data_IF_159551563822
#
_entry.id   IF_159551563822
#
_cell.length_a   1.000
_cell.length_b   1.000
_cell.length_c   1.000
_cell.angle_alpha   90.00
_cell.angle_beta   90.00
_cell.angle_gamma   90.00
#
_symmetry.space_group_name_H-M   'P 1'
#
loop_
_entity.id
_entity.type
_entity.pdbx_description
1 polymer ?
#
# COMPACT_ATOMS: atom_id res chain seq x y z
N UNK A 1 21.30 -15.42 19.84
CA UNK A 1 20.00 -16.18 18.98
C UNK A 1 18.99 -17.34 19.78
N UNK A 2 18.03 -17.02 19.92
CA UNK A 2 16.95 -17.82 20.48
C UNK A 2 16.23 -18.88 19.42
N UNK A 3 17.28 -20.35 20.01
CA UNK A 3 17.21 -21.68 19.61
C UNK A 3 15.81 -22.61 19.47
N UNK A 4 15.01 -21.89 18.42
CA UNK A 4 13.71 -22.46 18.97
C UNK A 4 13.54 -23.99 18.60
N UNK A 5 13.60 -25.29 18.86
CA UNK A 5 13.86 -26.53 18.83
C UNK A 5 12.65 -26.69 17.59
N UNK A 6 13.18 -27.27 16.39
CA UNK A 6 12.22 -28.32 15.17
C UNK A 6 11.26 -28.56 16.34
N UNK A 7 11.14 -29.37 17.46
CA UNK A 7 10.29 -29.83 18.16
C UNK A 7 9.67 -29.30 18.56
N UNK A 8 9.15 -28.08 18.79
CA UNK A 8 8.49 -27.27 19.56
C UNK A 8 7.25 -27.27 18.80
N UNK A 9 6.02 -27.62 19.71
CA UNK A 9 4.86 -27.59 19.11
C UNK A 9 3.90 -26.42 19.74
N UNK A 10 4.33 -25.64 20.13
CA UNK A 10 3.84 -23.76 20.59
C UNK A 10 3.47 -23.38 18.95
N UNK A 11 2.37 -22.78 19.49
CA UNK A 11 1.99 -21.81 17.97
C UNK A 11 3.17 -20.79 17.54
N UNK A 12 3.79 -19.78 18.26
CA UNK A 12 5.23 -19.65 17.97
C UNK A 12 6.11 -20.66 17.61
N UNK A 13 6.23 -21.87 17.89
CA UNK A 13 7.58 -22.71 17.14
C UNK A 13 7.04 -22.80 15.58
N UNK A 14 5.89 -22.96 15.65
CA UNK A 14 4.84 -23.77 14.16
C UNK A 14 5.24 -22.53 13.54
N UNK A 15 4.90 -21.19 13.93
CA UNK A 15 4.88 -19.99 13.07
C UNK A 15 6.05 -19.77 12.57
N UNK A 16 7.43 -19.84 13.43
CA UNK A 16 8.41 -19.34 13.13
C UNK A 16 9.19 -20.26 11.88
N UNK A 17 9.02 -21.59 12.14
CA UNK A 17 9.36 -22.71 11.04
C UNK A 17 8.77 -22.85 10.02
N UNK A 18 7.54 -22.18 9.80
CA UNK A 18 6.61 -21.75 8.27
C UNK A 18 6.75 -20.87 7.82
N UNK A 19 6.94 -19.57 8.60
CA UNK A 19 6.86 -18.11 7.91
C UNK A 19 7.84 -18.24 6.91
N UNK A 20 7.58 -17.04 6.11
CA UNK A 20 8.34 -17.03 5.43
C UNK A 20 9.58 -15.47 5.99
N UNK A 21 10.92 -16.05 6.73
CA UNK A 21 11.93 -15.31 7.34
C UNK A 21 12.36 -14.02 6.13
N UNK A 22 12.17 -14.47 5.03
CA UNK A 22 13.27 -13.25 4.31
C UNK A 22 12.32 -12.36 3.50
N UNK A 23 11.08 -12.85 3.64
CA UNK A 23 10.16 -11.15 3.41
C UNK A 23 9.67 -10.36 4.60
N UNK A 24 9.84 -11.91 6.00
CA UNK A 24 9.76 -10.70 7.24
C UNK A 24 10.57 -9.83 7.39
N UNK A 25 11.94 -10.42 7.46
CA UNK A 25 13.37 -9.14 7.58
C UNK A 25 13.43 -8.90 6.47
N UNK A 26 12.78 -8.49 4.95
CA UNK A 26 13.07 -7.19 4.26
C UNK A 26 11.76 -6.43 4.79
N UNK A 27 10.33 -7.17 5.03
CA UNK A 27 10.13 -5.64 6.03
C UNK A 27 10.34 -5.19 7.13
N UNK A 28 10.86 -5.90 8.25
CA UNK A 28 11.40 -4.76 9.14
C UNK A 28 12.41 -4.29 8.96
N UNK A 29 13.56 -4.78 7.75
CA UNK A 29 14.13 -3.45 7.09
C UNK A 29 13.73 -2.41 6.35
N UNK A 30 12.68 -2.56 5.59
CA UNK A 30 11.53 -1.59 5.07
C UNK A 30 11.48 -0.74 6.48
N UNK A 31 11.03 -0.95 7.70
CA UNK A 31 10.04 -0.43 9.00
C UNK A 31 11.48 0.32 9.25
N UNK A 32 12.40 -0.29 9.28
CA UNK A 32 13.90 -0.05 9.85
C UNK A 32 14.23 1.75 9.09
N UNK A 33 14.18 1.40 8.10
CA UNK A 33 14.28 2.41 6.82
C UNK A 33 13.35 3.41 6.80
N UNK A 34 12.20 3.37 7.60
CA UNK A 34 10.94 4.02 7.68
C UNK A 34 11.22 4.79 8.63
N UNK A 35 12.27 4.65 10.40
CA UNK A 35 12.14 5.01 11.20
C UNK A 35 13.04 6.20 10.61
N UNK A 36 14.41 5.71 10.25
CA UNK A 36 15.18 6.49 10.12
C UNK A 36 15.04 7.51 9.04
N UNK A 37 14.50 7.67 7.94
CA UNK A 37 13.96 8.91 7.08
C UNK A 37 12.18 9.33 7.82
N UNK A 38 11.76 9.05 8.50
CA UNK A 38 10.68 9.97 9.57
C UNK A 38 11.64 10.79 10.46
N UNK A 39 12.62 10.70 11.02
CA UNK A 39 13.83 11.39 12.04
C UNK A 39 14.51 12.31 11.19
N UNK A 40 14.56 12.24 10.20
CA UNK A 40 15.61 13.22 8.82
C UNK A 40 14.49 14.03 8.43
N UNK A 41 13.16 13.31 8.16
CA UNK A 41 12.18 14.37 7.65
C UNK A 41 11.09 14.99 8.71
N UNK A 42 11.18 14.89 10.12
CA UNK A 42 10.01 15.72 11.18
C UNK A 42 10.63 16.80 10.92
N UNK A 43 12.04 17.51 11.52
CA UNK A 43 12.32 18.77 11.90
C UNK A 43 11.55 19.73 10.70
N UNK A 44 12.23 19.66 9.57
CA UNK A 44 11.57 20.77 8.36
C UNK A 44 10.01 20.91 8.29
N UNK A 45 9.43 19.51 8.17
CA UNK A 45 7.91 19.03 8.31
C UNK A 45 6.98 19.80 9.45
N UNK A 46 7.61 19.38 11.09
CA UNK A 46 6.70 19.74 12.04
C UNK A 46 6.99 21.44 12.37
N UNK A 47 8.12 22.29 12.02
CA UNK A 47 8.10 23.48 12.19
C UNK A 47 7.39 24.52 11.06
N UNK A 48 6.92 24.27 9.93
CA UNK A 48 6.39 24.80 8.80
C UNK A 48 4.84 24.97 9.93
N UNK A 49 4.88 23.67 10.43
CA UNK A 49 3.31 23.89 11.01
C UNK A 49 3.52 24.65 12.81
N UNK A 50 4.25 25.04 12.68
CA UNK A 50 4.59 25.62 14.58
C UNK A 50 4.57 24.42 16.12
N UNK A 51 4.95 23.42 15.16
CA UNK A 51 4.97 22.11 15.90
C UNK A 51 6.23 21.99 16.43
N UNK A 52 6.42 20.98 17.54
CA UNK A 52 7.45 20.08 18.01
C UNK A 52 8.26 19.65 16.79
N UNK A 53 9.42 19.63 16.61
CA UNK A 53 10.52 18.61 15.54
C UNK A 53 10.44 17.75 15.31
N UNK A 54 10.00 17.44 16.37
CA UNK A 54 10.23 15.50 16.58
C UNK A 54 8.65 14.71 16.55
N UNK A 55 7.30 15.90 16.19
CA UNK A 55 6.41 15.66 16.28
C UNK A 55 5.99 14.09 14.85
N UNK A 56 6.32 14.24 14.36
CA UNK A 56 5.86 13.43 13.37
C UNK A 56 6.94 11.89 13.89
N UNK A 57 8.35 11.85 14.28
CA UNK A 57 8.90 10.96 14.34
C UNK A 57 8.41 10.47 15.71
N UNK A 58 7.88 10.94 16.50
CA UNK A 58 7.37 10.66 18.36
C UNK A 58 6.42 9.64 17.95
N UNK A 59 5.10 10.62 16.93
CA UNK A 59 4.02 9.39 16.62
C UNK A 59 4.57 8.20 15.55
N UNK A 60 5.63 8.70 14.62
CA UNK A 60 5.92 6.88 13.94
C UNK A 60 6.40 5.61 14.49
N UNK A 61 6.83 6.35 15.81
CA UNK A 61 7.87 5.69 16.94
C UNK A 61 6.13 4.98 17.88
N UNK A 62 5.36 5.17 17.64
CA UNK A 62 4.26 4.63 18.47
C UNK A 62 3.26 3.57 16.97
N UNK A 63 3.10 4.35 15.85
CA UNK A 63 2.44 3.36 15.09
C UNK A 63 3.05 2.41 14.21
N UNK A 64 4.46 2.17 14.31
CA UNK A 64 5.77 1.33 13.45
C UNK A 64 5.26 0.02 14.73
N UNK A 65 5.54 0.34 15.52
CA UNK A 65 5.15 -0.62 16.50
C UNK A 65 3.93 -1.88 16.85
N UNK A 66 3.05 -0.86 16.67
CA UNK A 66 1.64 -1.13 16.76
C UNK A 66 1.87 -2.33 15.27
N UNK A 67 1.45 -1.75 14.36
CA UNK A 67 1.92 -2.32 12.56
C UNK A 67 2.71 -3.02 13.04
N UNK A 68 4.00 -3.38 13.33
CA UNK A 68 4.56 -4.30 13.64
C UNK A 68 3.55 -5.70 14.54
N UNK A 69 3.16 -5.41 15.73
CA UNK A 69 2.58 -5.65 16.24
C UNK A 69 1.67 -6.86 15.95
N UNK A 70 0.14 -6.12 15.21
CA UNK A 70 -0.74 -6.59 14.10
C UNK A 70 -0.35 -7.26 13.23
N UNK A 71 0.82 -6.99 12.39
CA UNK A 71 1.42 -8.33 11.14
C UNK A 71 1.54 -9.29 11.86
N UNK A 72 2.60 -9.32 13.08
CA UNK A 72 2.73 -10.33 13.33
C UNK A 72 1.64 -11.60 13.79
N UNK A 73 0.70 -10.64 14.71
CA UNK A 73 -0.32 -11.14 14.89
C UNK A 73 -1.59 -11.61 14.11
N UNK A 74 -1.34 -11.18 12.92
CA UNK A 74 -2.13 -11.32 11.24
C UNK A 74 -1.89 -12.63 11.33
N UNK A 75 -0.40 -12.78 11.30
CA UNK A 75 0.59 -13.49 10.52
C UNK A 75 0.30 -15.25 11.11
N UNK A 76 -0.07 -15.56 12.45
CA UNK A 76 -0.44 -16.39 13.04
C UNK A 76 -1.26 -16.94 12.48
N UNK A 77 -2.54 -16.12 11.66
CA UNK A 77 -3.76 -16.71 11.65
C UNK A 77 -3.93 -18.12 10.56
N UNK A 78 -4.95 -18.62 10.73
CA UNK A 78 -4.97 -19.74 9.25
C UNK A 78 -5.69 -19.05 8.06
N UNK A 79 -5.54 -18.86 6.83
CA UNK A 79 -6.71 -18.88 5.77
C UNK A 79 -8.15 -18.77 6.00
N UNK A 80 -9.00 -19.14 6.64
CA UNK A 80 -9.90 -19.13 7.42
C UNK A 80 -9.98 -18.13 8.10
N UNK A 81 -9.42 -17.49 8.75
CA UNK A 81 -9.32 -16.59 9.55
C UNK A 81 -8.39 -15.33 8.94
N UNK A 82 -7.79 -15.28 8.41
CA UNK A 82 -7.84 -14.04 7.10
C UNK A 82 -8.49 -13.81 6.21
N UNK A 83 -9.68 -14.88 5.96
CA UNK A 83 -10.98 -14.65 4.82
C UNK A 83 -11.94 -14.26 6.29
N UNK A 84 -12.15 -14.03 7.20
CA UNK A 84 -13.40 -14.14 8.12
C UNK A 84 -12.75 -12.86 8.49
N UNK A 85 -11.65 -12.54 8.89
CA UNK A 85 -11.03 -11.06 9.34
C UNK A 85 -11.11 -9.68 8.19
N UNK A 86 -10.49 -10.55 6.63
CA UNK A 86 -10.66 -9.94 5.74
C UNK A 86 -12.50 -8.94 5.51
N UNK A 87 -13.52 -9.84 5.57
CA UNK A 87 -14.67 -9.29 5.70
C UNK A 87 -15.03 -8.90 6.72
N UNK A 88 -14.83 -8.66 7.72
CA UNK A 88 -14.63 -7.98 8.91
C UNK A 88 -14.51 -6.46 8.62
N UNK A 89 -13.04 -6.81 7.97
CA UNK A 89 -12.40 -5.05 8.02
C UNK A 89 -13.15 -4.51 6.78
N UNK A 90 -13.38 -5.65 5.85
CA UNK A 90 -14.17 -4.50 4.31
C UNK A 90 -15.34 -4.21 4.75
N UNK A 91 -16.58 -4.93 5.21
CA UNK A 91 -17.56 -4.46 5.69
C UNK A 91 -17.41 -2.90 6.92
N UNK A 92 -17.11 -2.96 7.85
CA UNK A 92 -16.25 -2.00 8.89
C UNK A 92 -16.01 -0.81 7.59
N UNK A 93 -14.57 -0.70 6.99
CA UNK A 93 -14.05 0.00 6.46
C UNK A 93 -14.80 0.33 5.26
N UNK A 94 -15.68 0.00 4.71
CA UNK A 94 -16.88 0.12 3.45
C UNK A 94 -17.72 1.47 4.19
N UNK A 95 -18.47 1.42 5.33
CA UNK A 95 -19.38 1.53 6.24
C UNK A 95 -18.79 3.22 6.30
N UNK A 96 -17.41 2.75 6.93
CA UNK A 96 -16.82 4.03 7.58
C UNK A 96 -16.27 5.00 6.31
N UNK A 97 -16.14 4.28 4.87
CA UNK A 97 -16.20 5.07 3.71
C UNK A 97 -17.04 5.90 3.45
N UNK A 98 -18.19 4.90 3.07
CA UNK A 98 -19.41 5.98 3.15
C UNK A 98 -20.20 6.75 4.44
N UNK A 99 -19.33 6.63 5.57
CA UNK A 99 -19.36 8.12 6.34
C UNK A 99 -19.05 9.22 6.27
N UNK A 100 -17.26 8.90 5.93
CA UNK A 100 -16.30 9.82 5.23
C UNK A 100 -17.38 11.07 4.34
N UNK A 101 -18.54 10.73 3.93
CA UNK A 101 -19.46 12.04 3.25
C UNK A 101 -20.69 12.40 4.04
N UNK A 102 -20.30 12.17 4.85
CA UNK A 102 -21.56 13.34 6.04
C UNK A 102 -20.41 13.79 7.18
N UNK A 103 -19.44 13.01 7.49
CA UNK A 103 -18.87 13.39 8.73
C UNK A 103 -17.03 13.33 8.58
N UNK A 104 -16.88 13.04 7.87
CA UNK A 104 -15.58 13.40 7.12
C UNK A 104 -15.39 14.56 6.91
N UNK A 105 -13.38 15.02 7.69
CA UNK A 105 -12.93 16.51 7.30
C UNK A 105 -12.51 16.24 6.41
N UNK A 106 -12.93 18.01 5.59
CA UNK A 106 -11.94 17.90 4.67
C UNK A 106 -11.18 18.85 4.10
N UNK A 107 -10.04 17.86 3.82
CA UNK A 107 -8.43 18.02 3.75
C UNK A 107 -7.90 18.32 2.43
N UNK A 108 -7.53 19.39 1.89
CA UNK A 108 -7.41 19.70 0.40
C UNK A 108 -8.25 19.51 -0.83
N UNK A 109 -9.66 19.79 -0.11
CA UNK A 109 -11.32 20.17 -1.18
C UNK A 109 -11.38 18.57 -1.49
N UNK A 110 -11.04 17.37 -0.10
CA UNK A 110 -11.74 16.04 -0.34
C UNK A 110 -11.63 15.78 0.89
N UNK A 111 -12.80 14.98 1.35
CA UNK A 111 -13.71 14.40 2.36
C UNK A 111 -13.02 12.98 2.33
N UNK A 112 -11.83 12.23 3.14
CA UNK A 112 -11.31 11.24 2.80
C UNK A 112 -11.43 10.58 4.45
N UNK A 113 -10.99 11.98 5.65
CA UNK A 113 -10.74 11.15 6.58
C UNK A 113 -11.57 11.69 8.07
N UNK A 114 -11.33 10.46 8.97
CA UNK A 114 -12.93 10.79 9.94
C UNK A 114 -11.79 10.96 11.05
N UNK A 115 -11.99 12.24 11.62
CA UNK A 115 -11.30 12.98 13.26
C UNK A 115 -11.55 11.53 13.80
N UNK A 116 -10.45 11.00 14.93
CA UNK A 116 -10.65 10.39 16.08
C UNK A 116 -10.09 11.43 17.19
N UNK A 117 -10.91 11.60 18.27
CA UNK A 117 -10.25 12.53 19.34
C UNK A 117 -9.43 11.76 20.37
N UNK A 118 -8.12 11.95 20.40
CA UNK A 118 -6.88 11.76 20.61
C UNK A 118 -5.86 10.54 19.72
N UNK A 119 -6.27 10.19 18.74
CA UNK A 119 -5.79 9.29 17.90
C UNK A 119 -5.27 10.63 16.45
N UNK A 120 -4.69 10.55 15.86
CA UNK A 120 -4.28 10.85 14.11
C UNK A 120 -6.06 10.45 13.57
N UNK A 121 -6.36 11.25 12.40
CA UNK A 121 -7.26 11.08 11.73
C UNK A 121 -7.04 9.56 10.82
N UNK A 122 -8.12 8.65 10.85
CA UNK A 122 -8.23 7.48 10.29
C UNK A 122 -8.73 7.50 8.40
N UNK A 123 -7.90 6.97 7.40
CA UNK A 123 -8.62 7.05 6.26
C UNK A 123 -8.95 5.44 6.17
N UNK A 124 -10.38 5.93 5.92
CA UNK A 124 -11.02 4.34 5.66
C UNK A 124 -10.74 3.57 4.62
N UNK A 125 -10.13 4.12 3.35
CA UNK A 125 -10.27 3.89 2.14
C UNK A 125 -8.53 2.45 2.28
N UNK A 126 -7.67 3.17 2.72
CA UNK A 126 -6.68 2.42 3.13
C UNK A 126 -7.01 1.04 3.53
N UNK A 127 -7.93 0.54 4.15
CA UNK A 127 -8.25 -0.38 4.74
C UNK A 127 -8.90 -1.36 4.22
N UNK A 128 -10.32 -0.84 3.20
CA UNK A 128 -10.39 -1.65 2.24
C UNK A 128 -9.60 -2.11 1.12
N UNK A 129 -8.35 -1.52 0.75
CA UNK A 129 -7.65 -2.26 -0.10
C UNK A 129 -7.43 -3.85 -0.09
N UNK A 130 -6.97 -3.75 1.27
CA UNK A 130 -6.26 -5.13 1.34
C UNK A 130 -7.04 -6.73 2.09
N UNK A 131 -8.32 -5.78 2.48
CA UNK A 131 -9.58 -6.61 2.47
C UNK A 131 -10.43 -7.02 1.23
N UNK A 132 -10.87 -5.95 0.54
CA UNK A 132 -10.90 -6.15 -1.04
C UNK A 132 -10.63 -7.18 -1.88
N UNK A 133 -8.80 -7.06 -1.34
CA UNK A 133 -8.20 -8.13 -2.48
C UNK A 133 -8.21 -9.65 -2.32
N UNK A 134 -8.67 -9.83 -0.38
CA UNK A 134 -8.88 -11.24 0.28
C UNK A 134 -10.20 -11.46 -0.52
N UNK A 135 -11.39 -10.60 -0.51
CA UNK A 135 -12.63 -11.15 -0.64
C UNK A 135 -13.18 -11.48 -2.08
N UNK A 136 -12.38 -10.65 -3.07
CA UNK A 136 -12.37 -10.49 -4.52
C UNK A 136 -11.71 -12.20 -5.11
N UNK A 137 -10.84 -12.48 -4.27
CA UNK A 137 -9.91 -13.82 -4.21
C UNK A 137 -10.66 -15.16 -3.90
N UNK A 138 -11.53 -14.91 -2.94
CA UNK A 138 -12.69 -15.74 -2.37
C UNK A 138 -13.45 -16.03 -3.32
N UNK A 139 -14.09 -15.27 -3.74
CA UNK A 139 -15.33 -14.96 -4.70
C UNK A 139 -14.70 -15.70 -6.00
N UNK A 140 -13.48 -14.77 -6.96
CA UNK A 140 -13.09 -15.86 -8.03
C UNK A 140 -12.82 -17.09 -7.99
N UNK A 141 -12.18 -17.39 -6.88
CA UNK A 141 -11.84 -19.10 -6.91
C UNK A 141 -13.21 -19.68 -6.51
N UNK A 142 -13.70 -19.21 -5.81
CA UNK A 142 -15.08 -20.11 -5.08
C UNK A 142 -16.18 -20.53 -7.06
N UNK A 143 -16.37 -19.17 -7.96
CA UNK A 143 -16.33 -19.64 -9.48
C UNK A 143 -15.94 -20.34 -10.16
N UNK A 144 -14.49 -21.11 -9.57
CA UNK A 144 -14.07 -22.04 -10.59
C UNK A 144 -14.25 -23.12 -9.87
N UNK A 145 -14.52 -23.25 -8.50
CA UNK A 145 -14.88 -24.63 -7.92
C UNK A 145 -15.84 -25.12 -7.93
N UNK A 146 -16.98 -23.88 -7.86
CA UNK A 146 -18.40 -24.36 -7.63
C UNK A 146 -19.19 -23.53 -8.96
N UNK A 147 -19.45 -24.29 -10.14
CA UNK A 147 -19.86 -23.85 -11.44
C UNK A 147 -21.33 -22.80 -11.42
N UNK A 148 -22.15 -22.87 -10.26
CA UNK A 148 -23.30 -22.07 -10.30
C UNK A 148 -22.91 -20.88 -9.36
N UNK A 149 -21.77 -20.49 -8.90
CA UNK A 149 -21.28 -19.65 -7.64
C UNK A 149 -21.06 -17.94 -8.47
N UNK A 150 -21.81 -17.39 -8.36
CA UNK A 150 -21.63 -15.96 -9.35
C UNK A 150 -20.45 -15.07 -8.96
N UNK A 151 -19.06 -15.99 -8.75
CA UNK A 151 -18.14 -15.34 -7.81
C UNK A 151 -17.74 -13.97 -8.92
N UNK A 152 -17.58 -14.12 -10.31
CA UNK A 152 -17.21 -13.36 -10.95
C UNK A 152 -18.27 -12.03 -10.57
N UNK A 153 -18.89 -12.08 -11.03
CA UNK A 153 -20.36 -10.75 -11.15
C UNK A 153 -20.11 -10.70 -9.82
N UNK A 154 -20.29 -11.41 -9.00
CA UNK A 154 -19.95 -10.36 -7.22
C UNK A 154 -19.05 -9.89 -6.79
N UNK A 155 -17.60 -10.35 -7.38
CA UNK A 155 -16.23 -9.68 -7.42
C UNK A 155 -16.22 -8.31 -7.76
N UNK A 156 -16.95 -8.47 -9.65
CA UNK A 156 -17.09 -7.47 -9.95
C UNK A 156 -17.94 -6.22 -9.92
N UNK A 157 -19.08 -6.31 -9.22
CA UNK A 157 -19.73 -5.55 -8.28
C UNK A 157 -19.54 -5.18 -7.19
N UNK A 158 -18.39 -5.83 -6.07
CA UNK A 158 -17.93 -5.26 -4.98
C UNK A 158 -16.63 -4.30 -5.56
N UNK A 159 -15.76 -4.78 -6.29
CA UNK A 159 -15.15 -3.87 -6.95
C UNK A 159 -15.69 -2.74 -7.57
N UNK A 160 -16.79 -2.65 -8.46
CA UNK A 160 -17.07 -1.24 -9.07
C UNK A 160 -18.08 -0.53 -8.38
N UNK A 161 -18.71 -1.04 -7.13
CA UNK A 161 -18.91 0.07 -5.97
C UNK A 161 -18.04 0.49 -5.14
N UNK A 162 -16.95 -0.08 -4.90
CA UNK A 162 -15.96 0.51 -4.07
C UNK A 162 -15.19 1.39 -5.04
N UNK A 163 -14.94 1.17 -6.16
CA UNK A 163 -14.07 2.48 -7.44
C UNK A 163 -15.79 3.69 -7.52
N UNK A 164 -16.62 3.27 -7.47
CA UNK A 164 -17.53 4.46 -7.45
C UNK A 164 -17.59 5.02 -6.09
N UNK A 165 -17.42 4.56 -4.98
CA UNK A 165 -17.06 5.69 -3.75
C UNK A 165 -16.04 6.10 -3.70
N UNK A 166 -14.58 5.87 -4.13
CA UNK A 166 -13.34 6.33 -4.31
C UNK A 166 -13.01 7.51 -5.08
N UNK A 167 -14.23 7.62 -6.40
CA UNK A 167 -13.93 8.30 -7.34
C UNK A 167 -15.01 9.42 -7.13
N UNK A 168 -15.99 9.15 -5.89
CA UNK A 168 -16.79 9.88 -5.58
C UNK A 168 -15.92 11.32 -4.45
N UNK A 169 -14.90 10.26 -4.28
CA UNK A 169 -13.69 11.27 -2.63
C UNK A 169 -12.84 11.54 -3.87
N UNK A 170 -12.92 12.09 -4.86
CA UNK A 170 -11.39 12.12 -5.96
C UNK A 170 -10.50 11.10 -5.84
N UNK A 171 -10.08 10.34 -5.13
CA UNK A 171 -9.39 9.57 -5.17
C UNK A 171 -8.87 8.65 -6.49
N UNK A 172 -8.28 9.04 -7.30
CA UNK A 172 -8.00 8.70 -8.29
C UNK A 172 -6.82 7.18 -8.02
N UNK A 173 -6.06 7.76 -7.50
CA UNK A 173 -4.42 6.72 -7.03
C UNK A 173 -4.94 5.64 -5.96
N UNK A 174 -6.17 5.88 -5.32
CA UNK A 174 -6.34 4.48 -4.33
C UNK A 174 -7.43 3.83 -6.02
N UNK A 175 -8.08 4.57 -6.27
CA UNK A 175 -8.78 3.80 -7.19
C UNK A 175 -7.68 3.10 -8.59
N UNK A 176 -7.18 3.48 -9.21
CA UNK A 176 -6.00 2.97 -9.36
C UNK A 176 -5.39 1.63 -8.99
N UNK A 177 -4.92 1.48 -7.98
CA UNK A 177 -4.71 0.24 -7.28
C UNK A 177 -5.64 -0.67 -7.07
N UNK A 178 -6.58 -0.36 -6.63
CA UNK A 178 -7.81 -1.19 -6.09
C UNK A 178 -8.25 -2.04 -7.42
N UNK A 179 -8.36 -1.16 -8.82
CA UNK A 179 -8.38 -1.76 -10.00
C UNK A 179 -7.37 -2.65 -10.68
N UNK A 180 -6.19 -2.43 -10.43
CA UNK A 180 -5.38 -2.90 -11.14
C UNK A 180 -4.83 -4.20 -10.51
N UNK A 181 -5.14 -4.31 -8.83
CA UNK A 181 -5.00 -5.30 -8.11
C UNK A 181 -5.88 -6.55 -8.75
N UNK A 182 -7.08 -5.60 -8.76
CA UNK A 182 -8.18 -6.55 -9.01
C UNK A 182 -8.23 -7.42 -10.62
N UNK A 183 -7.89 -6.80 -11.65
CA UNK A 183 -7.36 -6.90 -12.95
C UNK A 183 -6.15 -8.23 -12.86
N UNK A 184 -4.99 -8.12 -11.94
CA UNK A 184 -4.32 -9.28 -11.72
C UNK A 184 -4.68 -10.79 -11.25
N UNK A 185 -5.42 -10.04 -10.43
CA UNK A 185 -6.28 -11.43 -9.64
C UNK A 185 -7.36 -11.96 -11.12
N UNK A 186 -7.89 -11.51 -11.86
CA UNK A 186 -8.89 -11.93 -12.93
C UNK A 186 -8.08 -12.51 -14.42
N UNK A 187 -6.79 -11.51 -14.44
CA UNK A 187 -5.65 -12.21 -15.38
C UNK A 187 -4.84 -13.82 -14.46
N UNK A 188 -4.67 -14.09 -13.35
CA UNK A 188 -3.85 -15.05 -12.64
C UNK A 188 -5.29 -16.38 -12.74
N UNK A 189 -6.81 -16.01 -12.38
CA UNK A 189 -7.83 -16.97 -12.28
C UNK A 189 -7.91 -17.25 -14.02
N UNK A 190 -7.24 -17.21 -15.03
CA UNK A 190 -7.13 -17.38 -16.31
C UNK A 190 -8.61 -16.90 -17.10
N UNK A 191 -8.43 -15.47 -16.98
CA UNK A 191 -9.57 -14.61 -17.89
C UNK A 191 -8.72 -14.82 -19.22
N UNK A 192 -9.40 -14.88 -20.39
CA UNK A 192 -8.87 -15.03 -21.46
C UNK A 192 -8.29 -13.55 -22.11
N UNK A 193 -7.23 -13.41 -23.02
CA UNK A 193 -6.43 -12.08 -23.03
C UNK A 193 -6.78 -10.97 -23.80
N UNK A 194 -8.15 -11.40 -24.71
CA UNK A 194 -9.11 -10.88 -24.82
C UNK A 194 -9.62 -9.50 -23.87
N UNK A 195 -10.33 -10.56 -22.77
CA UNK A 195 -11.01 -9.77 -21.71
C UNK A 195 -10.34 -8.45 -20.99
N UNK A 196 -8.82 -8.91 -21.21
CA UNK A 196 -7.88 -8.26 -20.12
C UNK A 196 -7.58 -6.95 -21.05
N UNK A 197 -7.59 -7.45 -22.29
CA UNK A 197 -7.23 -6.22 -23.59
C UNK A 197 -8.74 -5.11 -23.62
N UNK A 198 -9.69 -5.64 -23.56
CA UNK A 198 -10.88 -4.75 -23.47
C UNK A 198 -11.08 -3.97 -21.77
N UNK A 199 -10.52 -4.88 -21.06
CA UNK A 199 -10.21 -4.23 -19.70
C UNK A 199 -9.49 -2.74 -19.41
N UNK A 200 -8.63 -2.98 -20.26
CA UNK A 200 -6.93 -2.14 -20.61
C UNK A 200 -7.19 -0.83 -21.21
N UNK A 201 -8.23 -1.22 -22.29
CA UNK A 201 -9.31 -0.59 -23.45
C UNK A 201 -9.85 0.52 -22.27
N UNK A 202 -11.04 0.01 -21.65
CA UNK A 202 -12.13 0.61 -20.91
C UNK A 202 -11.29 1.28 -19.63
N UNK A 203 -10.34 0.84 -19.22
CA UNK A 203 -9.46 1.37 -18.13
C UNK A 203 -8.93 2.98 -18.85
N UNK A 204 -8.19 2.75 -19.78
CA UNK A 204 -7.51 3.79 -20.49
C UNK A 204 -8.81 5.33 -21.15
N UNK A 205 -9.91 4.65 -21.57
CA UNK A 205 -11.17 5.35 -22.13
C UNK A 205 -11.44 5.75 -20.42
N UNK A 206 -11.77 5.60 -19.45
CA UNK A 206 -12.21 5.56 -18.40
C UNK A 206 -11.31 7.00 -17.92
N UNK A 207 -10.19 6.42 -17.97
CA UNK A 207 -8.96 8.01 -17.67
C UNK A 207 -9.15 8.98 -18.29
N UNK A 208 -9.14 9.20 -19.86
CA UNK A 208 -9.90 9.89 -20.66
C UNK A 208 -10.49 10.79 -20.35
N UNK A 209 -11.89 9.77 -20.27
CA UNK A 209 -13.30 10.13 -19.49
C UNK A 209 -13.00 10.70 -18.17
N UNK A 210 -12.62 10.74 -17.54
CA UNK A 210 -12.19 11.32 -16.31
C UNK A 210 -11.25 12.59 -16.39
N UNK A 211 -10.61 12.86 -17.17
CA UNK A 211 -9.78 14.06 -17.40
C UNK A 211 -10.70 14.91 -17.71
N UNK A 212 -11.84 14.72 -18.99
CA UNK A 212 -12.65 15.66 -19.23
C UNK A 212 -13.80 16.14 -18.44
N UNK A 213 -14.07 15.07 -17.27
CA UNK A 213 -15.26 15.01 -16.10
C UNK A 213 -14.87 15.72 -15.11
N UNK A 214 -13.68 15.54 -14.58
CA UNK A 214 -13.38 16.09 -13.77
C UNK A 214 -12.28 17.72 -13.27
N UNK A 215 -12.21 18.45 -13.29
CA UNK A 215 -10.96 19.71 -13.16
C UNK A 215 -10.29 19.20 -12.43
N UNK A 216 -10.04 18.75 -11.51
CA UNK A 216 -9.12 17.87 -10.30
C UNK A 216 -8.15 17.44 -11.14
N UNK A 217 -8.76 16.42 -11.81
CA UNK A 217 -8.02 15.41 -13.04
C UNK A 217 -7.19 16.11 -13.63
N UNK A 218 -7.91 17.01 -14.83
CA UNK A 218 -7.43 17.66 -16.00
C UNK A 218 -5.96 18.47 -15.27
N UNK A 219 -6.13 19.35 -14.39
CA UNK A 219 -5.41 20.25 -14.03
C UNK A 219 -4.01 19.13 -13.06
N UNK A 220 -4.39 18.10 -12.94
CA UNK A 220 -2.90 17.54 -12.87
C UNK A 220 -2.34 16.85 -14.11
N UNK A 221 -3.11 15.97 -14.77
CA UNK A 221 -2.62 16.03 -16.43
C UNK A 221 -1.63 17.27 -17.30
N UNK A 222 -2.29 17.90 -16.82
CA UNK A 222 -1.85 19.40 -17.84
C UNK A 222 -0.78 19.58 -16.95
N UNK A 223 -0.60 20.09 -15.59
CA UNK A 223 0.78 20.17 -14.83
C UNK A 223 1.62 19.23 -15.47
N UNK A 224 1.27 17.84 -15.45
CA UNK A 224 2.52 16.87 -15.61
C UNK A 224 3.01 16.97 -17.11
N UNK A 225 2.04 17.24 -18.09
CA UNK A 225 2.69 17.41 -19.51
C UNK A 225 3.32 18.75 -20.08
N UNK A 226 2.66 19.85 -18.97
CA UNK A 226 3.18 21.18 -19.19
C UNK A 226 3.64 21.51 -18.05
N UNK A 227 4.96 21.40 -17.65
CA UNK A 227 5.57 22.08 -16.50
C UNK A 227 5.32 23.42 -15.98
N UNK A 228 4.57 24.40 -17.38
CA UNK A 228 4.97 25.54 -17.36
C UNK A 228 3.25 26.26 -17.02
N UNK A 229 2.21 25.14 -17.25
CA UNK A 229 0.88 25.91 -17.35
C UNK A 229 0.36 25.67 -15.53
N UNK A 230 1.00 25.56 -14.26
CA UNK A 230 0.60 25.53 -12.89
C UNK A 230 2.26 25.08 -12.18
N UNK A 231 1.18 25.15 -10.33
CA UNK A 231 2.13 25.36 -9.74
C UNK A 231 3.34 23.81 -9.29
N UNK A 232 3.93 23.68 -9.89
CA UNK A 232 4.57 22.43 -10.06
C UNK A 232 6.06 22.34 -8.58
N UNK A 233 5.69 23.06 -7.88
CA UNK A 233 6.55 23.44 -6.78
C UNK A 233 7.29 21.97 -6.65
N UNK A 234 6.29 21.42 -6.00
CA UNK A 234 6.76 20.13 -5.29
C UNK A 234 7.35 18.96 -5.87
N UNK A 235 6.85 19.05 -7.20
CA UNK A 235 8.03 18.28 -7.77
C UNK A 235 9.05 18.52 -8.12
N UNK A 236 9.48 19.73 -9.09
CA UNK A 236 10.83 20.59 -8.89
C UNK A 236 12.30 20.29 -7.88
N UNK A 237 11.13 20.71 -6.45
CA UNK A 237 12.00 21.05 -5.02
C UNK A 237 12.70 19.15 -5.20
N UNK A 238 11.52 18.42 -5.25
CA UNK A 238 11.51 16.90 -5.32
C UNK A 238 12.90 16.55 -6.09
N UNK A 239 12.52 16.90 -7.50
CA UNK A 239 13.95 16.32 -8.39
C UNK A 239 15.18 17.37 -8.11
N UNK A 240 15.01 18.17 -7.55
CA UNK A 240 16.08 19.04 -7.31
C UNK A 240 16.97 18.52 -5.90
N UNK A 241 16.06 17.62 -4.82
CA UNK A 241 16.11 17.02 -3.72
C UNK A 241 17.25 15.87 -4.05
N UNK A 242 16.87 15.07 -5.13
CA UNK A 242 17.73 13.81 -5.97
C UNK A 242 19.20 14.44 -6.61
N UNK A 243 18.85 15.60 -7.40
CA UNK A 243 20.19 15.97 -7.73
C UNK A 243 21.23 16.55 -6.67
N UNK A 244 20.99 17.41 -5.78
CA UNK A 244 21.32 17.43 -4.56
C UNK A 244 22.41 16.45 -4.02
N UNK A 245 21.60 15.39 -3.65
CA UNK A 245 22.39 14.39 -3.38
C UNK A 245 23.14 13.30 -3.66
N UNK A 246 22.84 13.22 -5.05
CA UNK A 246 23.78 12.69 -6.07
C UNK A 246 23.84 11.06 -5.67
N UNK A 247 24.59 10.19 -5.95
CA UNK A 247 25.18 9.00 -5.97
C UNK A 247 25.06 8.50 -4.30
N UNK A 248 25.69 9.39 -3.31
CA UNK A 248 25.94 8.71 -2.20
C UNK A 248 25.40 9.60 -0.67
N UNK A 249 24.44 10.97 -1.42
CA UNK A 249 23.74 11.42 -0.36
C UNK A 249 24.92 12.70 0.08
N UNK A 250 24.21 13.50 0.69
CA UNK A 250 25.01 14.25 1.36
C UNK A 250 24.96 14.57 3.15
N UNK A 251 24.58 12.92 3.23
CA UNK A 251 24.56 12.64 5.05
C UNK A 251 23.54 12.97 5.52
N UNK A 252 23.05 12.07 6.82
CA UNK A 252 21.99 11.98 8.01
C UNK A 252 21.94 13.86 8.25
N UNK A 253 21.02 14.51 8.21
CA UNK A 253 20.76 15.53 8.38
C UNK A 253 21.30 17.35 7.68
N UNK A 254 22.03 16.53 6.71
CA UNK A 254 22.73 17.40 6.37
C UNK A 254 21.90 18.32 4.98
N UNK A 255 21.03 17.13 4.29
CA UNK A 255 19.59 18.03 3.60
C UNK A 255 19.04 19.28 3.61
N UNK A 256 19.08 20.14 2.87
CA UNK A 256 18.99 21.90 2.92
C UNK A 256 17.62 21.89 1.68
N UNK A 257 17.42 21.14 0.79
CA UNK A 257 16.27 20.69 -0.34
C UNK A 257 14.82 20.60 0.62
N UNK A 258 15.40 19.41 1.09
CA UNK A 258 14.19 18.73 1.81
C UNK A 258 13.37 19.55 2.62
N UNK A 259 14.03 20.76 3.48
CA UNK A 259 13.51 21.96 3.89
C UNK A 259 12.44 22.79 3.53
N UNK A 260 12.41 22.61 2.16
CA UNK A 260 11.75 23.40 1.40
C UNK A 260 10.75 22.75 0.76
N UNK A 261 10.62 21.39 0.98
CA UNK A 261 9.68 20.22 0.19
C UNK A 261 8.52 20.51 1.00
N UNK A 262 6.83 20.96 0.47
CA UNK A 262 5.92 20.09 1.08
C UNK A 262 5.43 18.50 1.32
N UNK A 263 5.08 18.31 2.09
CA UNK A 263 4.95 17.02 2.64
C UNK A 263 5.97 15.98 2.43
N UNK A 264 7.02 16.66 2.84
CA UNK A 264 8.28 15.42 3.12
C UNK A 264 8.62 14.45 3.62
N UNK A 265 8.08 14.34 4.36
CA UNK A 265 7.57 13.30 5.54
C UNK A 265 6.08 12.22 5.10
N UNK A 266 5.93 12.46 3.95
CA UNK A 266 4.29 11.69 3.72
C UNK A 266 4.72 11.08 2.37
N UNK A 267 4.42 11.84 1.21
CA UNK A 267 4.43 11.60 -0.08
C UNK A 267 5.64 11.65 -0.83
N UNK A 268 6.57 13.04 -0.23
CA UNK A 268 7.94 13.13 -0.91
C UNK A 268 9.23 12.41 0.02
N UNK A 269 8.77 11.24 0.85
CA UNK A 269 10.14 11.00 1.83
C UNK A 269 11.00 9.98 1.00
N UNK A 270 11.01 9.54 -0.18
CA UNK A 270 12.13 9.16 -1.36
C UNK A 270 12.68 10.52 -1.68
N UNK A 271 12.19 11.78 -1.71
CA UNK A 271 13.44 12.94 -2.35
C UNK A 271 14.23 13.07 -1.00
N UNK A 272 13.70 13.21 0.36
CA UNK A 272 14.30 12.98 1.43
C UNK A 272 15.78 11.70 1.71
N UNK A 273 15.36 10.37 1.19
CA UNK A 273 16.04 9.66 0.95
C UNK A 273 17.11 9.94 0.05
N UNK A 274 16.71 11.14 -1.07
CA UNK A 274 17.49 10.64 -2.41
C UNK A 274 18.69 11.95 -1.63
N UNK A 275 18.34 12.70 -0.76
CA UNK A 275 19.22 14.38 -0.81
C UNK A 275 20.25 13.82 0.58
N UNK A 276 19.56 13.06 1.27
CA UNK A 276 20.64 12.63 2.44
C UNK A 276 21.30 11.54 2.59
N UNK A 277 21.00 10.06 2.23
CA UNK A 277 20.92 9.26 1.78
C UNK A 277 22.04 8.49 0.37
N UNK A 278 21.50 9.56 -0.54
CA UNK A 278 22.01 9.14 -2.42
C UNK A 278 20.83 8.01 -2.77
N UNK A 279 21.25 7.83 -4.13
CA UNK A 279 20.31 7.23 -5.38
C UNK A 279 20.76 5.77 -4.84
N UNK A 280 21.74 5.53 -4.34
CA UNK A 280 22.24 4.19 -4.14
C UNK A 280 21.40 3.49 -2.81
N UNK A 281 20.79 4.37 -2.12
CA UNK A 281 19.73 3.38 -0.87
C UNK A 281 18.66 3.75 -1.35
N UNK A 282 18.34 4.63 -2.22
CA UNK A 282 16.95 4.40 -2.51
C UNK A 282 16.89 3.46 -3.40
N UNK A 283 17.58 3.19 -4.10
CA UNK A 283 17.32 1.66 -5.04
C UNK A 283 17.53 0.69 -4.16
N UNK A 284 18.33 0.60 -3.22
CA UNK A 284 18.37 -0.60 -2.27
C UNK A 284 16.77 -0.97 -1.69
N UNK A 285 16.33 0.53 -0.90
CA UNK A 285 14.84 0.41 -1.03
C UNK A 285 13.91 -0.16 -1.83
N UNK A 286 13.98 0.33 -3.23
CA UNK A 286 13.09 0.04 -4.15
C UNK A 286 13.27 -1.63 -4.41
N UNK A 287 14.75 -2.27 -4.54
CA UNK A 287 15.08 -3.69 -4.17
C UNK A 287 14.26 -4.52 -3.35
N UNK A 288 14.13 -3.87 -2.04
CA UNK A 288 13.36 -4.19 -0.81
C UNK A 288 12.00 -4.49 -1.40
N UNK A 289 11.04 -3.57 -1.75
CA UNK A 289 10.31 -3.78 -2.06
C UNK A 289 9.79 -4.76 -3.34
N UNK A 290 10.03 -4.65 -4.15
CA UNK A 290 10.80 -5.55 -5.31
C UNK A 290 10.71 -7.07 -4.76
N UNK A 291 11.55 -7.14 -4.04
CA UNK A 291 11.90 -8.31 -3.82
C UNK A 291 11.25 -8.94 -2.55
N UNK A 292 9.95 -8.04 -1.66
CA UNK A 292 8.70 -8.42 -0.92
C UNK A 292 7.61 -9.03 -2.15
N UNK A 293 7.87 -8.20 -2.99
CA UNK A 293 6.39 -8.47 -4.13
C UNK A 293 6.57 -9.78 -4.60
N UNK A 294 7.89 -9.52 -5.57
CA UNK A 294 8.19 -10.77 -6.68
C UNK A 294 7.88 -12.30 -5.78
N UNK A 295 8.76 -12.20 -4.43
CA UNK A 295 8.59 -13.40 -3.27
C UNK A 295 7.51 -13.69 -3.04
N UNK A 296 6.39 -12.63 -2.45
CA UNK A 296 5.17 -13.18 -2.22
C UNK A 296 4.26 -14.19 -3.77
N UNK A 297 4.53 -13.42 -4.68
CA UNK A 297 3.87 -13.87 -5.96
C UNK A 297 4.77 -15.47 -6.38
N UNK A 298 5.81 -15.84 -6.16
CA UNK A 298 6.50 -17.07 -5.98
C UNK A 298 6.02 -17.84 -5.02
N UNK A 299 5.90 -17.35 -4.30
CA UNK A 299 5.46 -18.75 -3.21
C UNK A 299 4.05 -18.68 -3.55
N UNK A 300 3.45 -17.93 -3.78
CA UNK A 300 1.80 -18.16 -4.30
C UNK A 300 1.73 -18.92 -4.98
N UNK A 301 2.04 -18.53 -6.40
CA UNK A 301 1.91 -20.01 -7.33
C UNK A 301 2.74 -21.30 -7.07
N UNK A 302 3.43 -21.47 -6.27
CA UNK A 302 3.69 -23.12 -5.43
C UNK A 302 2.33 -23.03 -5.04
N UNK A 303 1.40 -22.71 -4.39
CA UNK A 303 -0.01 -22.89 -3.45
C UNK A 303 -1.13 -23.70 -4.09
N UNK A 304 -1.49 -24.58 -3.75
CA UNK A 304 -2.84 -25.77 -4.28
C UNK A 304 -3.42 -24.97 -4.81
N UNK A 305 -4.00 -24.13 -3.44
CA UNK A 305 -4.84 -23.42 -3.22
C UNK A 305 -5.58 -22.19 -3.94
N UNK A 306 -6.32 -22.31 -5.00
CA UNK A 306 -6.89 -21.21 -5.94
C UNK A 306 -6.95 -20.16 -5.22
N UNK A 307 -7.91 -19.90 -3.71
CA UNK A 307 -7.96 -18.68 -2.97
C UNK A 307 -6.56 -18.39 -2.69
N UNK A 308 -5.54 -19.02 -2.14
CA UNK A 308 -4.55 -18.63 -1.39
C UNK A 308 -3.61 -17.87 -2.77
N UNK A 309 -3.63 -18.73 -3.83
CA UNK A 309 -2.68 -17.94 -4.80
C UNK A 309 -3.02 -16.37 -5.16
N UNK A 310 -4.62 -16.74 -5.34
CA UNK A 310 -5.48 -15.24 -5.60
C UNK A 310 -4.84 -14.19 -4.74
N UNK A 311 -5.29 -14.70 -3.77
CA UNK A 311 -5.27 -13.90 -2.35
C UNK A 311 -3.81 -13.33 -2.10
N UNK A 312 -2.73 -13.94 -1.77
CA UNK A 312 -1.50 -13.52 -1.78
C UNK A 312 -0.86 -12.97 -2.90
N UNK A 313 -1.20 -12.91 -4.26
CA UNK A 313 -0.64 -12.31 -5.43
C UNK A 313 -1.40 -10.90 -5.13
N UNK A 314 -2.71 -10.90 -5.29
CA UNK A 314 -3.45 -9.89 -4.64
C UNK A 314 -2.85 -8.66 -3.62
N UNK A 315 -2.54 -9.11 -2.37
CA UNK A 315 -1.75 -8.69 -1.49
C UNK A 315 0.04 -8.01 -1.59
N UNK A 316 0.31 -9.14 -2.56
CA UNK A 316 1.90 -8.73 -2.85
C UNK A 316 2.00 -7.61 -3.93
N UNK A 317 0.78 -7.72 -4.63
CA UNK A 317 0.81 -6.57 -6.17
C UNK A 317 0.32 -5.33 -5.00
N UNK A 318 -0.47 -5.37 -4.19
CA UNK A 318 -0.72 -3.27 -3.55
C UNK A 318 0.14 -3.39 -3.16
N UNK A 319 0.99 -4.24 -2.18
CA UNK A 319 2.21 -3.81 -1.55
C UNK A 319 3.04 -3.04 -2.29
N UNK A 320 3.66 -3.83 -3.78
CA UNK A 320 4.51 -3.39 -4.79
C UNK A 320 3.97 -2.26 -5.13
N UNK A 321 2.48 -1.91 -6.06
CA UNK A 321 1.98 -1.04 -6.57
C UNK A 321 2.25 -0.12 -5.65
N UNK A 322 1.69 0.66 -4.46
CA UNK A 322 1.69 1.29 -3.67
C UNK A 322 2.69 1.71 -3.67
N UNK A 323 3.91 1.25 -3.15
CA UNK A 323 5.28 1.65 -3.58
C UNK A 323 6.12 2.22 -4.95
N UNK A 324 6.08 1.44 -6.17
CA UNK A 324 5.77 2.06 -7.41
C UNK A 324 5.20 3.34 -7.37
N UNK A 325 4.32 3.23 -7.20
CA UNK A 325 3.17 4.28 -7.46
C UNK A 325 4.14 5.56 -6.84
N UNK A 326 4.25 5.47 -5.41
CA UNK A 326 5.11 6.79 -4.50
C UNK A 326 6.12 6.92 -5.24
N UNK A 327 6.94 6.26 -5.16
CA UNK A 327 8.15 6.32 -5.85
C UNK A 327 8.27 6.94 -7.08
N UNK A 328 7.41 6.47 -8.07
CA UNK A 328 7.26 7.13 -9.44
C UNK A 328 6.79 8.59 -9.91
N UNK A 329 6.07 8.89 -8.80
CA UNK A 329 5.52 9.87 -8.78
C UNK A 329 6.69 11.38 -7.96
N UNK A 330 7.14 10.77 -6.84
CA UNK A 330 8.68 11.19 -6.35
C UNK A 330 9.66 11.70 -7.53
N UNK A 331 10.01 10.99 -8.62
CA UNK A 331 10.61 11.33 -9.96
C UNK A 331 9.77 11.74 -10.62
N UNK A 332 8.59 11.97 -10.94
CA UNK A 332 7.90 12.41 -11.98
C UNK A 332 7.93 11.74 -13.06
N UNK A 333 7.59 10.53 -12.91
CA UNK A 333 7.13 9.43 -14.16
C UNK A 333 5.84 9.40 -14.27
N UNK A 334 5.07 9.90 -13.21
CA UNK A 334 3.59 10.10 -13.43
C UNK A 334 2.73 10.99 -12.57
N UNK A 335 2.22 11.46 -12.98
CA UNK A 335 1.27 12.72 -12.37
C UNK A 335 1.51 12.69 -10.63
N UNK A 336 1.87 13.37 -9.99
CA UNK A 336 2.16 13.36 -8.30
C UNK A 336 0.70 13.08 -7.99
N UNK A 337 0.58 12.19 -6.67
CA UNK A 337 -0.43 11.60 -5.92
C UNK A 337 0.15 11.63 -4.38
N UNK A 338 -0.81 11.90 -3.95
CA UNK A 338 -0.78 11.85 -2.65
C UNK A 338 -1.13 10.23 -2.14
N UNK A 339 0.07 9.37 -1.85
CA UNK A 339 0.02 7.83 -1.57
C UNK A 339 1.40 8.31 -0.76
N UNK A 340 1.20 7.22 0.60
CA UNK A 340 2.46 6.51 1.29
C UNK A 340 2.78 5.80 0.74
N UNK A 341 4.25 5.87 1.47
CA UNK A 341 5.42 4.72 0.69
C UNK A 341 5.24 3.58 2.19
N UNK A 342 4.69 2.45 1.97
CA UNK A 342 4.18 1.47 2.59
C UNK A 342 5.33 1.26 3.86
N UNK A 343 5.24 1.34 5.31
CA UNK A 343 5.82 1.43 6.49
C UNK A 343 7.01 2.63 6.57
N UNK A 344 7.12 3.75 4.93
CA UNK A 344 8.29 4.48 5.30
C UNK A 344 7.72 5.84 5.79
N UNK A 345 6.66 6.46 4.89
CA UNK A 345 5.98 7.49 4.67
C UNK A 345 5.30 7.65 6.30
N UNK A 346 5.54 8.34 6.92
CA UNK A 346 4.27 9.12 8.28
C UNK A 346 3.15 8.82 7.52
N UNK A 347 1.87 8.03 8.32
CA UNK A 347 0.86 7.64 7.96
C UNK A 347 -0.02 6.72 8.65
N UNK A 348 -0.63 6.96 10.18
CA UNK A 348 -0.82 6.14 10.88
C UNK A 348 -1.79 5.11 10.36
N UNK A 349 -2.90 5.83 9.70
CA UNK A 349 -3.75 5.09 8.81
C UNK A 349 -3.54 3.61 7.72
N UNK A 350 -1.99 4.00 7.09
CA UNK A 350 -1.46 3.33 6.20
C UNK A 350 -0.93 2.67 6.60
N UNK A 351 0.17 2.54 7.60
CA UNK A 351 1.09 1.75 8.17
C UNK A 351 -0.10 0.20 8.79
N UNK A 352 -0.90 1.05 10.03
CA UNK A 352 -1.87 0.00 10.27
C UNK A 352 -2.36 -0.84 8.75
N UNK A 353 -3.13 -0.70 8.10
CA UNK A 353 -3.49 -1.07 6.94
C UNK A 353 -2.41 -2.05 6.39
N UNK A 354 -1.26 -1.38 5.79
CA UNK A 354 -0.11 -2.37 5.25
C UNK A 354 -0.05 -3.03 6.30
N UNK A 355 0.01 -3.14 7.73
CA UNK A 355 -0.07 -4.31 8.54
C UNK A 355 -0.78 -5.43 8.41
N UNK A 356 -1.73 -5.05 7.93
CA UNK A 356 -2.63 -6.36 7.60
C UNK A 356 -3.15 -6.75 6.60
N UNK A 357 -2.56 -5.97 5.54
CA UNK A 357 -2.46 -6.48 4.23
C UNK A 357 -0.67 -7.82 3.83
N UNK A 358 0.40 -7.36 4.87
CA UNK A 358 1.05 -7.76 4.92
C UNK A 358 1.11 -9.08 5.77
N UNK A 359 0.72 -8.80 6.97
CA UNK A 359 0.00 -9.68 7.77
C UNK A 359 -0.89 -11.03 7.43
N UNK A 360 -1.82 -10.72 6.39
CA UNK A 360 -2.55 -11.28 5.86
C UNK A 360 -1.63 -12.53 4.55
N UNK A 361 -0.74 -11.14 3.66
CA UNK A 361 0.48 -12.39 2.72
C UNK A 361 1.27 -13.17 3.48
N UNK A 362 1.72 -12.88 4.28
CA UNK A 362 2.79 -13.54 5.38
C UNK A 362 1.82 -14.95 5.89
N UNK A 363 0.63 -14.56 6.37
CA UNK A 363 -0.36 -15.98 6.83
C UNK A 363 -0.33 -16.86 5.81
N UNK A 364 -0.50 -16.31 4.31
CA UNK A 364 -1.60 -17.17 3.20
C UNK A 364 -0.52 -17.66 2.62
N UNK A 365 1.31 -17.27 2.58
CA UNK A 365 2.01 -17.82 1.95
C UNK A 365 3.56 -18.85 2.74
N UNK A 366 2.97 -18.80 4.28
CA UNK A 366 3.20 -20.33 5.08
C UNK A 366 2.86 -21.57 4.64
N UNK A 367 4.53 -21.97 4.93
CA UNK A 367 4.76 -23.48 4.04
C UNK A 367 4.13 -24.15 5.19
N UNK A 368 3.21 -25.10 4.96
CA UNK A 368 1.92 -26.00 5.55
C UNK A 368 2.13 -27.00 5.56
N UNK A 369 3.55 -27.49 6.26
CA UNK A 369 3.86 -28.98 6.05
C UNK A 369 2.73 -29.84 6.19
N UNK A 370 1.68 -29.76 6.94
CA UNK A 370 0.91 -30.73 7.18
C UNK A 370 -0.97 -30.71 6.78
N UNK A 371 -1.27 -29.59 6.07
CA UNK A 371 -2.74 -28.88 5.28
C UNK A 371 -2.61 -29.82 4.01
N UNK A 372 -2.12 -30.19 3.30
CA UNK A 372 -1.80 -30.89 1.76
C UNK A 372 -2.81 -32.37 1.65
N UNK A 373 -3.06 -32.54 2.74
CA UNK A 373 -4.22 -33.15 2.56
C UNK A 373 -5.72 -33.51 3.02
N UNK A 374 -6.12 -32.28 3.81
CA UNK A 374 -7.40 -31.90 4.62
C UNK A 374 -7.91 -30.40 3.82
N UNK A 375 -8.12 -30.43 2.65
CA UNK A 375 -9.22 -29.51 1.29
C UNK A 375 -9.75 -30.18 0.62
#
# INVERSE_FOLDING_TARGET
MIQVPRDDRSVIGQWWWTVDRWSLGAVLAIMAFGVLLTLAASPPAAERIGADSFLFAKRQFVFLPMALMLMLAISLASPRHVRRLALIVFCGSVLLLAATFVIGVEIKGARRWIAVPGLSSVQPSEFVKPSLAVISAWLLAQSRTERRAPGYILSTLLVGGVLALLVMQPDLGLSIVVALVWAIQLFVVGLPMWVAGFGAVGGAASIVGAYFMFGHVRSRFDRFLDPSSGDNYQVNTSLEAFMNGGPFGRGPGEGTVKAQLPDAHTDFIMAVCGEEFGLIVCLMILGLFAFVTLRAMSRASKETSLFITLAATGLGVQFGLQAAINMASTIQLIPAKGMTLPFISYGGSSALAMAICVGMMLSLTREHAGLREAV
#
